data_IF_400227604231
#
_entry.id   IF_400227604231
#
_cell.length_a   1.000
_cell.length_b   1.000
_cell.length_c   1.000
_cell.angle_alpha   90.00
_cell.angle_beta   90.00
_cell.angle_gamma   90.00
#
_symmetry.space_group_name_H-M   'P 1'
#
loop_
_entity.id
_entity.type
_entity.pdbx_description
1 polymer ?
#
# COMPACT_ATOMS: atom_id res chain seq x y z
N UNK A 1 31.18 0.90 -3.76
CA UNK A 1 30.22 1.64 -2.88
C UNK A 1 29.98 0.72 -2.21
N UNK A 2 29.89 1.07 -0.83
CA UNK A 2 29.08 -0.29 0.49
C UNK A 2 27.99 0.63 0.45
N UNK A 3 26.66 -0.23 0.08
CA UNK A 3 25.56 0.36 0.28
C UNK A 3 25.36 -0.45 2.23
N UNK A 4 25.30 1.05 2.92
CA UNK A 4 24.66 0.41 4.30
C UNK A 4 23.47 0.11 4.23
N UNK A 5 22.55 -1.01 4.97
CA UNK A 5 21.52 -1.21 4.97
C UNK A 5 21.39 -2.05 6.32
N UNK A 6 19.49 -1.91 6.51
CA UNK A 6 19.25 -2.46 8.03
C UNK A 6 17.71 -3.23 7.93
N UNK A 7 17.91 -4.39 8.21
CA UNK A 7 16.44 -5.19 8.14
C UNK A 7 16.15 -5.26 9.04
N UNK A 8 14.75 -5.71 9.00
CA UNK A 8 13.43 -5.44 10.09
C UNK A 8 12.62 -6.99 9.36
N UNK A 9 11.73 -7.55 10.44
CA UNK A 9 10.67 -8.23 10.80
C UNK A 9 9.43 -7.85 11.15
N UNK A 10 7.97 -8.06 10.91
CA UNK A 10 7.12 -7.22 11.22
C UNK A 10 6.61 -8.70 11.56
N UNK A 11 5.49 -8.92 12.59
CA UNK A 11 4.90 -10.07 12.78
C UNK A 11 3.42 -9.42 13.41
N UNK A 12 2.69 -9.60 12.79
CA UNK A 12 1.34 -9.41 12.59
C UNK A 12 0.12 -10.17 12.66
N UNK A 13 -0.74 -10.38 13.07
CA UNK A 13 -2.11 -11.41 12.91
C UNK A 13 -1.51 -12.87 12.01
N UNK A 14 -0.44 -13.24 12.49
CA UNK A 14 0.16 -14.22 11.74
C UNK A 14 0.39 -14.30 10.42
N UNK A 15 0.91 -12.61 10.19
CA UNK A 15 1.36 -12.51 8.92
C UNK A 15 3.12 -12.28 9.03
N UNK A 16 3.96 -12.31 8.52
CA UNK A 16 4.90 -12.15 9.06
C UNK A 16 5.57 -11.69 7.46
N UNK A 17 6.44 -10.10 7.47
CA UNK A 17 7.14 -9.60 6.93
C UNK A 17 8.37 -9.04 7.06
N UNK A 18 9.46 -9.41 5.89
CA UNK A 18 10.72 -9.29 6.22
C UNK A 18 10.93 -8.12 5.62
N UNK A 19 11.67 -6.81 6.06
CA UNK A 19 11.63 -5.73 4.69
C UNK A 19 13.62 -5.29 5.47
N UNK A 20 13.98 -4.43 4.31
CA UNK A 20 15.08 -4.22 3.74
C UNK A 20 15.21 -2.54 3.56
N UNK A 21 15.89 -2.21 4.53
CA UNK A 21 16.06 -0.56 4.16
C UNK A 21 17.23 -0.23 3.77
N UNK A 22 17.47 0.61 2.78
CA UNK A 22 18.87 1.35 2.45
C UNK A 22 18.41 2.63 1.84
N UNK A 23 19.62 3.78 1.68
CA UNK A 23 20.00 4.85 1.25
C UNK A 23 19.96 4.70 0.10
N UNK A 24 19.31 5.18 -1.11
CA UNK A 24 20.05 5.50 -2.48
C UNK A 24 21.45 6.26 -2.49
N UNK A 25 21.87 6.54 -3.91
CA UNK A 25 23.04 7.65 -3.95
C UNK A 25 22.27 9.02 -3.88
N UNK A 26 21.06 9.18 -3.99
CA UNK A 26 20.82 10.81 -3.77
C UNK A 26 20.20 10.72 -2.60
N UNK A 27 20.40 9.81 -1.58
CA UNK A 27 20.32 9.63 -0.14
C UNK A 27 18.23 9.71 0.10
N UNK A 28 17.54 8.98 -0.87
CA UNK A 28 16.59 8.64 -0.25
C UNK A 28 16.32 7.13 0.55
N UNK A 29 15.57 7.13 1.55
CA UNK A 29 14.94 6.13 1.91
C UNK A 29 14.48 4.95 1.34
N UNK A 30 14.98 3.77 0.94
CA UNK A 30 14.17 2.89 -0.36
C UNK A 30 14.12 1.69 0.76
N UNK A 31 12.92 1.07 0.84
CA UNK A 31 12.00 0.14 1.47
C UNK A 31 12.08 -1.57 0.36
N UNK A 32 12.50 -2.50 0.75
CA UNK A 32 12.09 -3.72 0.34
C UNK A 32 11.48 -4.64 1.04
N UNK A 33 10.45 -4.75 0.64
CA UNK A 33 9.53 -5.79 1.74
C UNK A 33 8.99 -7.02 0.71
N UNK A 34 8.52 -8.10 1.68
CA UNK A 34 8.34 -9.33 0.77
C UNK A 34 6.66 -9.28 1.02
N UNK A 35 5.80 -8.18 0.92
CA UNK A 35 4.99 -7.35 1.25
C UNK A 35 3.57 -8.92 0.06
N UNK A 36 4.41 -8.95 -0.60
CA UNK A 36 3.20 -10.54 -1.08
C UNK A 36 2.49 -11.46 0.16
N UNK A 37 3.17 -10.97 0.88
CA UNK A 37 2.83 -12.20 2.10
C UNK A 37 1.35 -11.12 2.96
N UNK A 38 0.65 -9.90 2.55
CA UNK A 38 -0.03 -9.16 3.51
C UNK A 38 -1.51 -9.64 2.43
N UNK A 39 -2.02 -10.00 3.10
CA UNK A 39 -3.62 -10.02 2.28
C UNK A 39 -3.83 -8.71 1.96
N UNK A 40 -3.98 -8.83 0.44
CA UNK A 40 -4.32 -8.06 -0.13
C UNK A 40 -6.36 -8.35 -0.95
N UNK A 41 -6.94 -7.15 -0.45
CA UNK A 41 -7.96 -6.62 -1.12
C UNK A 41 -8.33 -6.41 -2.68
N UNK A 42 -8.98 -6.87 -3.48
CA UNK A 42 -8.84 -6.42 -4.92
C UNK A 42 -9.39 -5.10 -4.62
N UNK A 43 -9.27 -3.71 -5.09
CA UNK A 43 -10.03 -2.52 -5.09
C UNK A 43 -11.43 -2.73 -5.79
N UNK A 44 -11.21 -3.79 -7.20
CA UNK A 44 -12.85 -3.98 -8.11
C UNK A 44 -13.72 -4.71 -7.19
N UNK A 45 -13.71 -4.66 -6.02
CA UNK A 45 -14.62 -6.09 -4.92
C UNK A 45 -15.88 -4.64 -4.74
N UNK A 46 -15.95 -2.94 -4.86
CA UNK A 46 -16.75 -2.40 -4.46
C UNK A 46 -17.69 -2.41 -6.17
N UNK A 47 -18.76 -2.79 -6.13
CA UNK A 47 -20.10 -2.38 -6.50
C UNK A 47 -20.01 -0.77 -6.60
N UNK A 48 -19.29 -0.02 -7.72
CA UNK A 48 -19.69 1.38 -7.57
C UNK A 48 -21.02 1.63 -8.14
N UNK A 49 -21.80 1.49 -7.25
CA UNK A 49 -23.22 1.84 -7.19
C UNK A 49 -23.33 2.94 -7.59
N UNK A 50 -23.39 4.08 -9.08
CA UNK A 50 -23.59 4.32 -9.76
C UNK A 50 -25.28 5.44 -9.23
N UNK A 51 -25.12 5.19 -7.98
CA UNK A 51 -26.39 6.19 -7.66
C UNK A 51 -26.24 7.62 -7.80
N UNK A 52 -25.80 8.00 -8.98
CA UNK A 52 -25.81 9.50 -9.32
C UNK A 52 -27.11 10.37 -8.61
N UNK A 53 -26.58 11.43 -8.05
CA UNK A 53 -27.44 11.90 -7.11
C UNK A 53 -28.86 12.20 -7.34
N UNK A 54 -30.22 12.00 -7.87
CA UNK A 54 -31.38 12.42 -8.30
C UNK A 54 -31.47 13.97 -8.09
N UNK A 55 -30.67 14.69 -9.32
CA UNK A 55 -30.56 16.09 -9.35
C UNK A 55 -31.94 16.78 -9.27
N UNK A 56 -32.55 17.06 -8.00
CA UNK A 56 -33.66 17.91 -7.97
C UNK A 56 -33.88 18.83 -8.98
N UNK A 57 -34.53 18.91 -10.11
CA UNK A 57 -34.75 19.68 -11.51
C UNK A 57 -36.13 20.44 -10.41
N UNK A 58 -36.28 21.71 -9.50
CA UNK A 58 -36.90 22.46 -9.85
C UNK A 58 -37.06 23.26 -11.15
N UNK A 59 -38.33 23.25 -11.45
CA UNK A 59 -38.44 23.58 -12.39
C UNK A 59 -39.47 25.47 -11.51
N UNK A 60 -38.53 25.98 -11.78
CA UNK A 60 -39.06 27.28 -11.78
C UNK A 60 -38.39 28.30 -12.37
#
# INVERSE_FOLDING_TARGET
MKIEYVTAVVKEGGVKVDQLFFHDPDGYMVEICNCQNLPVLPLSSCPITNKLPKGNRNEE
#
